data_IF_493090733409
#
_entry.id   IF_493090733409
#
_cell.length_a   1.000
_cell.length_b   1.000
_cell.length_c   1.000
_cell.angle_alpha   90.00
_cell.angle_beta   90.00
_cell.angle_gamma   90.00
#
_symmetry.space_group_name_H-M   'P 1'
#
loop_
_entity.id
_entity.type
_entity.pdbx_description
1 polymer ?
#
# COMPACT_ATOMS: atom_id res chain seq x y z
N UNK A 1 -0.90 48.89 20.62
CA UNK A 1 -1.65 47.52 20.79
C UNK A 1 -1.54 46.94 19.14
N UNK A 2 -1.41 46.06 18.95
CA UNK A 2 -1.48 45.28 17.68
C UNK A 2 -2.49 45.40 16.76
N UNK A 3 -2.60 46.19 15.81
CA UNK A 3 -3.66 45.97 15.35
C UNK A 3 -4.35 45.03 14.92
N UNK A 4 -6.11 44.81 15.19
CA UNK A 4 -6.37 43.70 15.31
C UNK A 4 -7.00 42.74 13.53
N UNK A 5 -6.09 42.16 13.06
CA UNK A 5 -6.35 41.84 12.08
C UNK A 5 -7.96 41.68 11.59
N UNK A 6 -8.44 42.55 10.60
CA UNK A 6 -10.03 42.56 10.36
C UNK A 6 -10.08 40.90 9.73
N UNK A 7 -10.57 40.12 10.20
CA UNK A 7 -11.56 39.31 9.28
C UNK A 7 -12.71 39.79 8.62
N UNK A 8 -13.08 39.23 7.33
CA UNK A 8 -14.25 39.26 6.14
C UNK A 8 -15.38 38.83 6.65
N UNK A 9 -16.32 39.50 7.11
CA UNK A 9 -18.18 38.88 7.28
C UNK A 9 -18.38 37.26 7.38
N UNK A 10 -18.01 36.53 6.45
CA UNK A 10 -18.15 35.45 6.07
C UNK A 10 -16.89 34.49 6.88
N UNK A 11 -16.02 35.11 7.61
CA UNK A 11 -15.18 34.30 8.01
C UNK A 11 -15.40 34.64 9.80
N UNK A 12 -15.72 35.63 10.10
CA UNK A 12 -16.72 35.91 11.42
C UNK A 12 -17.39 34.83 11.69
N UNK A 13 -18.13 34.78 10.83
CA UNK A 13 -19.44 34.11 10.93
C UNK A 13 -19.30 32.88 11.26
N UNK A 14 -18.38 31.94 10.10
CA UNK A 14 -17.60 30.67 10.16
C UNK A 14 -17.77 30.33 11.60
N UNK A 15 -16.34 31.48 12.06
CA UNK A 15 -15.43 31.68 13.46
C UNK A 15 -16.52 31.03 14.44
N UNK A 16 -17.56 32.34 14.52
CA UNK A 16 -18.77 32.35 15.79
C UNK A 16 -19.58 31.22 15.55
N UNK A 17 -19.96 30.56 14.47
CA UNK A 17 -20.96 29.09 14.30
C UNK A 17 -20.47 27.75 15.00
N UNK A 18 -19.27 27.76 14.95
CA UNK A 18 -18.44 26.94 15.38
C UNK A 18 -18.17 27.05 16.58
N UNK A 19 -17.72 28.04 17.29
CA UNK A 19 -17.48 28.28 18.48
C UNK A 19 -19.10 28.00 19.51
N UNK A 20 -20.39 28.67 19.05
CA UNK A 20 -21.19 28.59 19.83
C UNK A 20 -21.64 26.81 19.57
N UNK A 21 -21.59 26.43 18.49
CA UNK A 21 -21.94 24.84 18.65
C UNK A 21 -20.88 23.69 19.37
N UNK A 22 -19.26 24.04 19.26
CA UNK A 22 -18.85 23.63 19.93
C UNK A 22 -19.04 23.78 21.60
N UNK A 23 -18.92 25.15 22.19
CA UNK A 23 -19.54 25.24 23.77
C UNK A 23 -20.71 24.92 24.38
N UNK A 24 -21.93 24.68 22.86
CA UNK A 24 -22.96 23.81 23.29
C UNK A 24 -22.79 22.52 23.76
N UNK A 25 -22.02 21.51 22.30
CA UNK A 25 -21.47 21.01 22.78
C UNK A 25 -20.96 19.85 23.44
N UNK A 26 -19.88 20.80 24.49
CA UNK A 26 -19.22 20.44 25.45
C UNK A 26 -19.68 21.07 26.76
N UNK A 27 -21.05 21.52 26.51
CA UNK A 27 -21.70 22.33 27.81
C UNK A 27 -20.66 23.58 28.34
N UNK A 28 -20.35 24.12 27.50
CA UNK A 28 -19.72 25.59 27.89
C UNK A 28 -18.37 25.44 27.96
N UNK A 29 -17.97 24.17 28.08
CA UNK A 29 -16.40 23.99 27.64
C UNK A 29 -15.50 23.88 26.36
N UNK A 30 -16.22 24.43 25.80
CA UNK A 30 -15.92 24.42 24.18
C UNK A 30 -14.12 24.58 24.13
N UNK A 31 -13.70 24.05 23.18
CA UNK A 31 -11.88 24.19 22.84
C UNK A 31 -11.60 24.51 21.48
N UNK A 32 -10.72 25.29 21.62
CA UNK A 32 -10.61 26.49 20.18
C UNK A 32 -10.11 25.16 19.28
N UNK A 33 -9.13 24.25 19.38
CA UNK A 33 -8.68 23.29 18.67
C UNK A 33 -9.47 22.73 17.97
N UNK A 34 -10.39 21.96 18.53
CA UNK A 34 -11.99 21.21 17.85
C UNK A 34 -12.21 22.21 17.27
N UNK A 35 -12.69 23.54 17.28
CA UNK A 35 -13.50 24.56 16.77
C UNK A 35 -12.59 24.83 15.51
N UNK A 36 -11.46 24.87 15.41
CA UNK A 36 -10.34 25.24 14.41
C UNK A 36 -9.92 24.15 13.21
N UNK A 37 -10.29 22.77 13.81
CA UNK A 37 -10.29 21.72 12.91
C UNK A 37 -11.49 21.60 12.14
N UNK A 38 -12.76 21.77 12.97
CA UNK A 38 -13.76 22.19 11.65
C UNK A 38 -14.07 22.89 10.85
N UNK A 39 -13.29 24.35 10.80
CA UNK A 39 -13.20 25.26 10.22
C UNK A 39 -11.91 24.72 8.89
N UNK A 40 -10.90 24.32 9.01
CA UNK A 40 -9.76 23.88 8.47
C UNK A 40 -10.58 22.81 7.62
N UNK A 41 -11.57 22.07 7.83
CA UNK A 41 -12.32 20.82 7.36
C UNK A 41 -13.24 21.46 6.26
N UNK A 42 -13.96 22.30 6.61
CA UNK A 42 -14.47 23.11 5.81
C UNK A 42 -14.27 23.95 4.53
N UNK A 43 -13.31 24.77 5.23
CA UNK A 43 -12.75 25.88 4.29
C UNK A 43 -11.11 25.43 4.15
N UNK A 44 -10.51 25.26 3.01
CA UNK A 44 -9.27 24.86 2.83
C UNK A 44 -8.92 25.60 2.54
N UNK A 45 -9.28 26.88 1.72
CA UNK A 45 -8.15 28.43 1.69
C UNK A 45 -7.78 28.60 3.05
N UNK A 46 -8.19 28.53 4.13
CA UNK A 46 -8.24 29.63 5.16
C UNK A 46 -6.80 28.60 6.30
N UNK A 47 -6.44 27.21 5.55
CA UNK A 47 -5.20 27.11 5.85
C UNK A 47 -3.82 27.40 5.77
N UNK A 48 -3.92 28.26 5.34
CA UNK A 48 -2.43 28.74 4.42
C UNK A 48 -2.66 30.27 6.03
N UNK A 49 -3.10 30.34 6.35
CA UNK A 49 -3.25 31.88 7.96
C UNK A 49 -3.86 31.16 9.25
N UNK A 50 -3.64 29.36 9.32
CA UNK A 50 -4.19 28.78 10.65
C UNK A 50 -3.46 29.17 11.86
N UNK A 51 -2.13 30.14 11.49
CA UNK A 51 -1.76 30.50 12.61
C UNK A 51 -2.46 32.01 13.53
N UNK A 52 -2.50 32.80 12.45
CA UNK A 52 -3.21 34.19 12.61
C UNK A 52 -4.51 33.89 13.14
N UNK A 53 -5.68 32.90 12.41
CA UNK A 53 -7.20 32.32 12.87
C UNK A 53 -7.28 31.77 14.16
N UNK A 54 -5.98 31.27 14.75
CA UNK A 54 -6.29 30.30 15.68
C UNK A 54 -6.36 31.18 16.86
N UNK A 55 -5.63 32.76 16.85
CA UNK A 55 -5.98 33.51 17.94
C UNK A 55 -7.39 34.53 18.26
N UNK A 56 -8.14 34.00 16.62
CA UNK A 56 -9.30 34.74 16.74
C UNK A 56 -10.39 33.93 17.40
N UNK A 57 -10.04 32.47 16.61
CA UNK A 57 -11.26 31.42 17.08
C UNK A 57 -10.62 31.11 18.63
N UNK A 58 -9.68 30.86 19.66
CA UNK A 58 -9.66 30.98 20.43
C UNK A 58 -10.52 32.33 21.59
N UNK A 59 -10.36 33.56 21.03
CA UNK A 59 -11.38 34.93 21.62
C UNK A 59 -12.91 34.48 21.59
N UNK A 60 -13.05 33.76 20.34
CA UNK A 60 -14.20 33.58 19.84
C UNK A 60 -14.90 32.42 20.58
N UNK A 61 -14.31 31.10 21.17
CA UNK A 61 -14.66 30.11 21.61
C UNK A 61 -14.69 30.37 23.31
N UNK A 62 -14.16 31.77 23.57
CA UNK A 62 -14.12 32.10 25.23
C UNK A 62 -14.60 32.73 26.08
N UNK A 63 -15.40 33.93 24.29
CA UNK A 63 -17.03 34.00 24.47
C UNK A 63 -18.12 33.41 24.54
N UNK A 64 -18.15 32.33 23.44
CA UNK A 64 -18.52 31.51 23.74
C UNK A 64 -19.25 30.68 24.58
N UNK A 65 -17.99 30.25 25.91
CA UNK A 65 -18.24 29.70 26.83
C UNK A 65 -18.64 30.45 28.13
N UNK A 66 -17.94 31.54 28.17
CA UNK A 66 -18.19 32.52 28.85
C UNK A 66 -20.42 33.11 28.82
N UNK A 67 -20.90 32.80 27.77
CA UNK A 67 -21.97 33.47 27.56
C UNK A 67 -22.72 32.22 28.07
N UNK A 68 -22.32 30.96 27.58
CA UNK A 68 -22.82 29.95 28.22
C UNK A 68 -22.78 30.02 29.83
N UNK A 69 -21.92 29.85 30.46
CA UNK A 69 -21.75 29.94 31.56
C UNK A 69 -22.44 31.19 32.74
N UNK A 70 -22.72 31.82 32.16
CA UNK A 70 -23.74 33.41 32.69
C UNK A 70 -25.65 33.20 31.81
N UNK A 71 -25.62 32.62 31.07
CA UNK A 71 -26.79 32.65 30.57
C UNK A 71 -27.35 31.10 30.39
N UNK A 72 -26.59 30.29 30.37
CA UNK A 72 -27.15 28.55 30.51
C UNK A 72 -26.63 28.27 28.71
N UNK A 73 -26.67 26.82 28.45
CA UNK A 73 -26.72 26.21 27.21
C UNK A 73 -27.84 26.11 26.66
N UNK A 74 -29.09 26.53 27.01
CA UNK A 74 -30.31 26.92 26.26
C UNK A 74 -30.05 28.39 25.66
N UNK A 75 -29.38 29.13 26.14
CA UNK A 75 -29.57 30.67 25.50
C UNK A 75 -28.21 30.27 24.17
N UNK A 76 -27.28 29.57 24.40
CA UNK A 76 -26.42 29.39 23.23
C UNK A 76 -26.93 28.33 22.34
N UNK A 77 -28.22 27.02 22.69
CA UNK A 77 -28.99 26.88 21.95
C UNK A 77 -29.92 28.09 21.09
N UNK A 78 -30.79 28.93 21.62
CA UNK A 78 -31.37 29.72 20.98
C UNK A 78 -30.66 30.55 19.96
N UNK A 79 -29.44 31.30 20.61
CA UNK A 79 -28.91 31.74 19.59
C UNK A 79 -28.03 31.05 18.57
N UNK A 80 -27.60 30.28 18.94
CA UNK A 80 -27.47 29.34 17.48
C UNK A 80 -28.46 28.90 16.53
N UNK A 81 -29.71 28.52 17.08
CA UNK A 81 -30.94 28.38 16.43
C UNK A 81 -31.39 29.32 15.47
N UNK A 82 -30.90 30.76 16.06
CA UNK A 82 -31.31 31.48 15.18
C UNK A 82 -30.36 32.34 13.99
N UNK A 83 -29.17 31.93 14.67
CA UNK A 83 -27.94 32.45 13.80
C UNK A 83 -27.47 32.04 12.71
N UNK A 84 -27.70 30.14 12.79
CA UNK A 84 -27.40 29.06 12.01
C UNK A 84 -27.68 27.70 12.18
N UNK A 85 -29.26 27.57 11.68
CA UNK A 85 -30.34 26.55 11.97
C UNK A 85 -29.68 24.96 11.93
N UNK A 86 -28.73 25.44 10.66
CA UNK A 86 -28.42 23.93 10.30
C UNK A 86 -27.15 23.89 11.14
N UNK A 87 -26.27 24.57 11.59
CA UNK A 87 -25.47 23.99 12.98
C UNK A 87 -25.88 23.26 14.40
N UNK A 88 -27.21 23.10 14.58
CA UNK A 88 -27.81 22.50 15.27
C UNK A 88 -28.49 20.56 14.81
N UNK A 89 -27.98 20.88 13.46
CA UNK A 89 -28.10 19.14 12.79
C UNK A 89 -26.66 18.40 13.12
N UNK A 90 -26.75 17.32 13.82
CA UNK A 90 -25.32 17.24 14.12
C UNK A 90 -24.89 16.10 13.15
N UNK A 91 -24.46 16.27 12.04
CA UNK A 91 -23.79 15.25 11.00
C UNK A 91 -22.99 14.68 11.53
N UNK A 92 -23.74 13.43 12.48
CA UNK A 92 -22.75 12.59 12.97
C UNK A 92 -21.79 11.59 12.26
N UNK A 93 -20.60 11.66 12.18
CA UNK A 93 -19.85 11.47 10.98
C UNK A 93 -19.86 9.55 10.98
N UNK A 94 -20.56 9.11 10.31
CA UNK A 94 -21.30 7.64 10.23
C UNK A 94 -19.64 7.05 9.92
N UNK A 95 -19.33 6.24 11.11
CA UNK A 95 -18.06 5.52 10.89
C UNK A 95 -18.26 4.47 9.64
N UNK A 96 -17.75 4.62 8.08
CA UNK A 96 -18.21 3.57 7.76
C UNK A 96 -17.52 2.10 8.17
N UNK A 97 -18.55 1.35 8.10
CA UNK A 97 -18.18 0.40 8.76
C UNK A 97 -18.14 -1.15 7.96
N UNK A 98 -16.68 -1.57 8.09
CA UNK A 98 -16.57 -2.40 6.67
C UNK A 98 -15.92 -2.12 5.40
N UNK A 99 -15.73 -2.78 4.46
CA UNK A 99 -14.90 -2.45 3.05
C UNK A 99 -15.37 -1.70 2.27
N UNK A 100 -14.84 -0.72 1.35
CA UNK A 100 -15.91 -0.08 0.31
C UNK A 100 -15.88 -0.90 -0.19
N UNK A 101 -16.99 -0.11 -1.27
CA UNK A 101 -17.18 -0.94 -2.54
C UNK A 101 -16.00 -0.88 -3.68
N UNK A 102 -16.13 -1.99 -4.39
CA UNK A 102 -14.85 -2.26 -5.57
C UNK A 102 -15.75 -1.26 -6.84
N UNK A 103 -15.05 -0.33 -7.02
CA UNK A 103 -15.27 0.03 -8.64
C UNK A 103 -14.92 -0.86 -9.70
N UNK A 104 -16.53 -1.03 -10.60
CA UNK A 104 -16.35 -2.29 -11.56
C UNK A 104 -16.43 -3.64 -11.03
N UNK A 105 -16.95 -3.71 -9.94
CA UNK A 105 -16.80 -5.02 -9.96
C UNK A 105 -18.03 -5.96 -10.27
N UNK A 106 -18.05 -7.23 -10.50
CA UNK A 106 -19.38 -7.47 -11.03
C UNK A 106 -19.54 -9.00 -10.39
N UNK A 107 -20.78 -9.60 -9.71
CA UNK A 107 -20.47 -10.57 -9.10
C UNK A 107 -20.45 -11.63 -9.80
N UNK A 108 -19.45 -12.53 -9.04
CA UNK A 108 -18.85 -13.92 -9.80
C UNK A 108 -17.57 -13.97 -10.94
N UNK A 109 -17.47 -12.54 -10.87
CA UNK A 109 -16.13 -11.89 -12.18
C UNK A 109 -15.00 -11.60 -11.48
N UNK A 110 -14.84 -11.06 -9.95
CA UNK A 110 -14.25 -10.39 -9.12
C UNK A 110 -12.92 -11.48 -9.18
N UNK A 111 -11.92 -11.22 -9.73
CA UNK A 111 -10.57 -11.75 -9.54
C UNK A 111 -9.55 -10.78 -8.55
N UNK A 112 -9.05 -11.74 -7.96
CA UNK A 112 -8.05 -10.74 -7.14
C UNK A 112 -6.86 -11.85 -6.46
N UNK A 113 -5.97 -11.10 -5.95
CA UNK A 113 -4.58 -11.87 -5.32
C UNK A 113 -4.26 -11.33 -4.08
N UNK A 114 -3.49 -12.51 -3.80
CA UNK A 114 -2.00 -12.42 -2.55
C UNK A 114 -1.12 -12.87 -3.09
N UNK A 115 -0.35 -11.63 -3.20
CA UNK A 115 1.31 -12.23 -3.73
C UNK A 115 2.34 -11.89 -2.93
N UNK A 116 2.99 -12.87 -1.81
CA UNK A 116 3.73 -12.93 -0.68
C UNK A 116 5.05 -13.85 -1.81
N UNK A 117 6.11 -13.20 -1.24
CA UNK A 117 7.44 -13.98 -1.23
C UNK A 117 7.60 -15.13 -0.35
N UNK A 118 7.82 -16.31 -0.80
CA UNK A 118 8.69 -17.21 0.03
C UNK A 118 9.70 -17.81 0.72
N UNK A 119 9.84 -16.25 1.30
CA UNK A 119 11.26 -16.23 1.84
C UNK A 119 10.95 -16.62 3.99
N UNK A 120 10.22 -17.24 4.15
CA UNK A 120 9.54 -17.30 5.60
C UNK A 120 7.85 -17.55 5.54
N UNK A 121 7.37 -17.32 6.91
CA UNK A 121 6.15 -17.37 7.41
C UNK A 121 5.50 -16.15 6.74
N UNK A 122 3.81 -15.97 7.03
CA UNK A 122 3.57 -15.07 6.97
C UNK A 122 3.55 -14.48 8.23
N UNK A 123 3.50 -12.90 8.18
CA UNK A 123 3.34 -12.02 9.34
C UNK A 123 1.91 -11.29 9.67
N UNK A 124 2.11 -10.53 10.94
CA UNK A 124 0.53 -9.85 11.11
C UNK A 124 0.53 -9.00 10.39
N UNK A 125 1.27 -8.08 9.13
CA UNK A 125 1.16 -7.56 8.07
C UNK A 125 0.96 -8.04 7.26
N UNK A 126 1.23 -9.34 6.54
CA UNK A 126 0.71 -9.88 5.51
C UNK A 126 -0.36 -10.60 5.94
N UNK A 127 -1.39 -10.65 6.79
CA UNK A 127 -2.98 -11.24 6.88
C UNK A 127 -3.52 -10.03 6.99
N UNK A 128 -3.06 -8.64 6.78
CA UNK A 128 -4.32 -7.46 6.38
C UNK A 128 -4.62 -8.40 5.01
N UNK A 129 -3.39 -8.05 4.14
CA UNK A 129 -3.86 -8.61 2.47
C UNK A 129 -4.22 -9.75 2.23
N UNK A 130 -4.23 -10.81 2.94
CA UNK A 130 -5.21 -12.03 3.27
C UNK A 130 -6.54 -11.98 3.22
N UNK A 131 -6.86 -11.31 4.61
CA UNK A 131 -8.07 -10.66 5.22
C UNK A 131 -9.13 -9.92 4.45
N UNK A 132 -8.58 -8.89 3.54
CA UNK A 132 -8.72 -8.12 2.78
C UNK A 132 -9.38 -8.53 1.41
N UNK A 133 -8.55 -9.15 1.00
CA UNK A 133 -8.37 -9.62 -0.67
C UNK A 133 -9.60 -11.43 -0.23
N UNK A 134 -9.30 -12.00 1.12
CA UNK A 134 -10.73 -12.97 1.27
C UNK A 134 -12.14 -11.91 1.55
N UNK A 135 -11.90 -10.99 1.99
CA UNK A 135 -13.30 -10.68 2.35
C UNK A 135 -14.12 -9.78 1.26
N UNK A 136 -13.15 -9.39 0.28
CA UNK A 136 -13.55 -8.84 -1.17
C UNK A 136 -14.30 -10.21 -1.94
N UNK A 137 -13.24 -11.44 -2.11
CA UNK A 137 -13.97 -12.29 -2.44
C UNK A 137 -15.14 -12.70 -2.23
N UNK A 138 -15.10 -12.82 -1.17
CA UNK A 138 -16.35 -13.68 -0.30
C UNK A 138 -17.71 -12.61 -0.54
N UNK A 139 -17.39 -11.38 -0.36
CA UNK A 139 -18.40 -10.00 -0.64
C UNK A 139 -18.96 -10.35 -2.25
N UNK A 140 -18.09 -10.63 -3.30
CA UNK A 140 -18.45 -10.34 -4.67
C UNK A 140 -18.33 -12.02 -5.40
N UNK A 141 -18.44 -13.10 -4.30
CA UNK A 141 -18.67 -14.14 -5.20
C UNK A 141 -17.13 -14.00 -6.13
N UNK A 142 -16.07 -13.62 -5.84
CA UNK A 142 -15.24 -13.90 -6.38
C UNK A 142 -14.00 -14.90 -6.29
N UNK A 143 -12.78 -14.89 -6.23
CA UNK A 143 -11.69 -15.75 -6.59
C UNK A 143 -10.58 -15.50 -6.04
N UNK A 144 -9.91 -16.28 -5.32
CA UNK A 144 -8.44 -15.32 -4.82
C UNK A 144 -7.54 -16.15 -5.22
N UNK A 145 -5.96 -15.52 -5.91
CA UNK A 145 -5.12 -16.17 -6.09
C UNK A 145 -4.26 -16.36 -5.06
N UNK A 146 -3.64 -17.09 -4.55
CA UNK A 146 -1.93 -17.33 -3.94
C UNK A 146 -0.91 -17.49 -4.64
N UNK A 147 -0.19 -16.42 -5.55
CA UNK A 147 0.85 -16.21 -6.03
C UNK A 147 2.23 -16.02 -5.27
N UNK A 148 2.95 -17.06 -5.21
CA UNK A 148 4.15 -17.05 -4.95
C UNK A 148 5.55 -16.28 -5.75
N UNK A 149 5.35 -15.22 -5.28
CA UNK A 149 6.54 -14.06 -6.39
C UNK A 149 8.29 -14.76 -5.88
N UNK A 150 7.83 -15.38 -6.40
CA UNK A 150 9.59 -16.66 -5.88
C UNK A 150 10.66 -16.08 -7.05
N UNK A 151 10.99 -15.29 -7.26
CA UNK A 151 12.15 -14.40 -8.77
C UNK A 151 13.06 -14.05 -7.59
N UNK A 152 13.19 -14.09 -6.84
CA UNK A 152 14.66 -13.33 -6.34
C UNK A 152 15.72 -14.28 -5.80
N UNK A 153 17.00 -15.11 -6.15
CA UNK A 153 17.40 -16.11 -6.07
C UNK A 153 18.44 -15.71 -4.60
N UNK A 154 18.65 -14.27 -4.58
CA UNK A 154 19.64 -13.41 -4.27
C UNK A 154 19.00 -12.59 -2.57
N UNK A 155 18.34 -11.77 -2.95
CA UNK A 155 17.77 -10.54 -1.78
C UNK A 155 16.76 -11.38 -0.78
N UNK A 156 15.95 -12.39 -1.68
CA UNK A 156 14.90 -13.11 -0.88
C UNK A 156 14.83 -14.02 -1.26
N UNK A 157 15.71 -15.04 -1.15
CA UNK A 157 15.92 -16.44 -1.73
C UNK A 157 14.50 -17.16 -0.97
N UNK A 158 13.39 -18.20 -2.06
CA UNK A 158 12.78 -18.79 -1.47
C UNK A 158 12.94 -20.22 -0.74
N UNK A 159 12.49 -20.02 0.67
CA UNK A 159 12.55 -21.43 1.00
C UNK A 159 11.26 -21.93 1.03
N UNK A 160 11.79 -23.67 0.94
CA UNK A 160 10.98 -24.63 0.02
C UNK A 160 9.87 -24.84 1.17
N UNK A 161 10.23 -25.14 2.72
CA UNK A 161 8.95 -25.10 3.90
C UNK A 161 8.09 -23.61 4.11
N UNK A 162 8.69 -22.55 3.29
CA UNK A 162 7.59 -20.89 3.07
C UNK A 162 6.45 -21.28 2.90
N UNK A 163 6.62 -22.41 1.51
CA UNK A 163 5.24 -22.46 0.77
C UNK A 163 4.66 -22.90 1.57
N UNK A 164 4.20 -23.97 2.27
CA UNK A 164 3.43 -24.90 3.02
C UNK A 164 3.24 -23.61 4.23
N UNK A 165 4.30 -23.26 4.59
CA UNK A 165 3.43 -22.35 5.93
C UNK A 165 2.50 -21.35 5.38
N UNK A 166 3.35 -20.74 4.18
CA UNK A 166 2.24 -19.57 3.67
C UNK A 166 0.39 -19.80 3.40
N UNK A 167 0.98 -21.50 2.95
CA UNK A 167 -0.43 -21.96 2.54
C UNK A 167 -1.54 -22.20 3.76
N UNK A 168 -0.83 -23.02 4.78
CA UNK A 168 -1.35 -23.06 6.41
C UNK A 168 -2.14 -21.53 6.64
N UNK A 169 -0.85 -20.97 6.52
CA UNK A 169 -0.96 -19.91 7.26
C UNK A 169 -2.60 -18.65 6.44
N UNK A 170 -2.59 -18.79 5.07
CA UNK A 170 -3.51 -18.55 4.75
C UNK A 170 -4.84 -19.15 4.71
N UNK A 171 -4.87 -20.74 4.70
CA UNK A 171 -6.17 -21.48 5.27
C UNK A 171 -6.70 -21.21 6.49
N UNK A 172 -5.53 -20.85 7.85
CA UNK A 172 -5.61 -20.81 8.77
C UNK A 172 -6.67 -19.64 9.03
N UNK A 173 -6.23 -18.11 8.09
CA UNK A 173 -6.54 -16.68 8.26
C UNK A 173 -8.34 -16.61 8.04
N UNK A 174 -8.49 -17.19 6.80
CA UNK A 174 -9.40 -17.37 5.92
C UNK A 174 -10.67 -18.47 6.26
N UNK A 175 -9.66 -19.60 7.12
CA UNK A 175 -11.25 -20.84 7.42
C UNK A 175 -10.98 -21.63 5.45
N UNK A 176 -10.25 -21.32 4.80
CA UNK A 176 -10.76 -22.03 3.75
C UNK A 176 -9.12 -21.83 2.45
N UNK A 177 -8.91 -23.03 2.06
CA UNK A 177 -7.62 -22.84 0.57
C UNK A 177 -7.98 -21.95 -0.21
N UNK A 178 -6.95 -21.37 -0.75
CA UNK A 178 -6.96 -20.53 -2.06
C UNK A 178 -7.79 -20.80 -3.33
N UNK A 179 -8.10 -20.35 -4.36
CA UNK A 179 -9.02 -20.57 -4.89
C UNK A 179 -7.92 -21.00 -6.22
N UNK A 180 -6.91 -20.69 -6.19
CA UNK A 180 -5.37 -21.54 -6.86
C UNK A 180 -4.33 -20.57 -6.48
N UNK A 181 -3.68 -21.61 -6.97
CA UNK A 181 -2.43 -21.20 -6.23
C UNK A 181 -1.20 -21.28 -7.54
N UNK A 182 0.03 -20.21 -7.67
CA UNK A 182 0.81 -19.78 -8.67
C UNK A 182 1.69 -20.09 -8.04
N UNK A 183 3.26 -20.36 -8.89
CA UNK A 183 4.10 -20.26 -8.39
C UNK A 183 4.92 -19.32 -9.83
N UNK A 184 6.12 -18.27 -9.59
CA UNK A 184 6.42 -17.23 -10.87
C UNK A 184 7.19 -18.30 -11.40
N UNK A 185 8.37 -19.05 -10.36
CA UNK A 185 9.36 -19.43 -10.78
C UNK A 185 9.08 -20.65 -12.02
N UNK A 186 7.96 -21.23 -11.59
CA UNK A 186 7.58 -22.29 -12.78
C UNK A 186 6.72 -21.54 -14.30
N UNK A 187 6.72 -20.11 -13.95
CA UNK A 187 6.32 -20.00 -15.35
C UNK A 187 7.49 -19.04 -15.91
N UNK A 188 8.12 -19.16 -15.74
CA UNK A 188 9.32 -18.52 -16.36
C UNK A 188 9.07 -18.39 -17.85
N UNK A 189 8.96 -19.25 -18.37
CA UNK A 189 9.17 -18.92 -19.64
C UNK A 189 7.85 -18.41 -20.18
N UNK A 190 7.03 -17.70 -19.56
CA UNK A 190 6.02 -17.06 -20.07
C UNK A 190 6.85 -15.74 -19.78
N UNK A 191 7.36 -15.24 -18.59
CA UNK A 191 8.13 -13.95 -18.73
C UNK A 191 9.27 -14.04 -20.00
N UNK A 192 9.94 -15.10 -20.19
CA UNK A 192 10.96 -14.61 -21.23
C UNK A 192 10.46 -14.70 -22.43
N UNK A 193 9.43 -15.13 -22.73
CA UNK A 193 8.30 -14.93 -24.14
C UNK A 193 8.35 -13.05 -24.07
N UNK A 194 7.73 -12.98 -23.27
CA UNK A 194 7.10 -11.03 -23.29
C UNK A 194 8.12 -10.25 -23.10
N UNK A 195 9.43 -10.77 -22.38
CA UNK A 195 10.59 -10.13 -22.50
C UNK A 195 11.34 -9.66 -23.78
N UNK A 196 10.97 -11.04 -24.57
CA UNK A 196 11.72 -10.88 -25.97
C UNK A 196 10.88 -10.35 -26.89
N UNK A 197 9.29 -10.50 -26.65
CA UNK A 197 8.38 -9.82 -27.34
C UNK A 197 8.84 -8.40 -27.17
N UNK A 198 8.58 -7.91 -26.15
CA UNK A 198 8.93 -6.32 -25.65
C UNK A 198 10.21 -5.50 -26.05
N UNK A 199 11.22 -6.79 -26.11
CA UNK A 199 12.45 -5.98 -26.79
C UNK A 199 12.35 -6.30 -28.58
N UNK A 200 11.32 -7.24 -29.71
CA UNK A 200 11.03 -6.73 -30.58
C UNK A 200 10.19 -6.03 -31.13
N UNK A 201 9.12 -5.65 -30.01
CA UNK A 201 8.63 -4.50 -30.45
C UNK A 201 8.65 -2.99 -30.19
N UNK A 202 10.10 -2.83 -29.82
CA UNK A 202 11.29 -1.42 -29.75
C UNK A 202 11.02 -1.03 -28.37
N UNK A 203 9.82 -1.63 -27.35
CA UNK A 203 9.77 -0.66 -26.21
C UNK A 203 10.44 -1.56 -24.99
N UNK A 204 11.50 -2.47 -25.31
CA UNK A 204 12.60 -3.03 -24.75
C UNK A 204 13.77 -3.05 -25.03
N UNK A 205 14.72 -2.76 -24.27
CA UNK A 205 16.15 -2.69 -24.76
C UNK A 205 17.13 -3.43 -23.48
N UNK A 206 18.32 -3.79 -24.14
CA UNK A 206 19.10 -4.21 -22.85
C UNK A 206 20.27 -3.17 -22.50
N UNK A 207 20.37 -3.23 -21.52
CA UNK A 207 21.51 -2.10 -20.76
C UNK A 207 22.60 -2.69 -19.80
N UNK A 208 23.71 -2.23 -20.46
CA UNK A 208 24.93 -2.73 -19.24
C UNK A 208 25.62 -1.60 -18.83
N UNK A 209 24.67 -0.39 -18.81
CA UNK A 209 25.41 0.33 -18.00
C UNK A 209 25.11 0.15 -16.41
N UNK A 210 26.30 0.74 -15.43
CA UNK A 210 26.32 0.35 -14.31
C UNK A 210 25.31 0.73 -13.61
N UNK A 211 24.59 0.24 -12.36
CA UNK A 211 23.40 0.35 -11.32
C UNK A 211 23.72 2.25 -10.96
N UNK A 212 24.79 2.74 -10.82
CA UNK A 212 25.36 4.19 -10.53
C UNK A 212 25.05 5.10 -11.39
N UNK A 213 26.00 4.43 -13.06
CA UNK A 213 25.88 5.30 -14.45
C UNK A 213 24.49 5.75 -14.95
N UNK A 214 23.61 4.53 -14.63
CA UNK A 214 22.41 4.80 -14.98
C UNK A 214 21.24 5.44 -14.02
N UNK A 215 21.52 5.42 -13.09
CA UNK A 215 20.86 6.43 -11.86
C UNK A 215 21.27 7.82 -12.27
N UNK A 216 22.25 8.59 -12.61
CA UNK A 216 22.73 9.81 -13.12
C UNK A 216 22.29 10.00 -14.14
N UNK A 217 22.35 9.26 -14.96
CA UNK A 217 21.38 9.12 -16.73
C UNK A 217 20.06 9.88 -16.10
N UNK A 218 19.67 9.08 -15.46
CA UNK A 218 17.80 8.62 -15.18
C UNK A 218 17.58 9.83 -14.31
N UNK A 219 18.17 10.19 -13.42
CA UNK A 219 17.72 11.64 -12.65
C UNK A 219 18.02 12.72 -13.96
N UNK A 220 18.90 12.50 -14.53
CA UNK A 220 18.83 13.73 -15.46
C UNK A 220 18.50 13.83 -16.66
N UNK A 221 17.56 12.79 -16.45
CA UNK A 221 16.40 13.13 -18.15
C UNK A 221 16.83 12.19 -19.68
N UNK A 222 18.09 11.43 -19.04
CA UNK A 222 19.06 10.85 -20.50
C UNK A 222 18.60 9.54 -20.61
N UNK A 223 18.81 9.51 -21.65
CA UNK A 223 18.42 8.22 -22.50
C UNK A 223 19.76 7.29 -22.24
N UNK A 224 19.93 5.74 -21.55
CA UNK A 224 21.54 5.01 -21.83
C UNK A 224 21.62 5.34 -23.12
N UNK A 225 22.96 5.18 -23.24
CA UNK A 225 23.74 4.84 -24.06
C UNK A 225 23.01 3.54 -25.31
N UNK A 226 22.78 2.57 -24.34
CA UNK A 226 22.17 1.66 -25.25
C UNK A 226 20.65 1.60 -25.66
N UNK A 227 19.94 2.64 -25.20
CA UNK A 227 18.45 2.62 -25.08
C UNK A 227 18.04 2.71 -26.87
N UNK A 228 18.89 3.15 -27.82
CA UNK A 228 18.42 3.81 -29.56
C UNK A 228 19.24 2.65 -30.26
N UNK A 229 20.01 1.55 -29.47
CA UNK A 229 20.84 0.23 -30.18
C UNK A 229 19.30 -0.42 -31.31
N UNK A 230 19.79 -1.19 -32.34
CA UNK A 230 19.11 -1.70 -33.46
C UNK A 230 17.98 -2.96 -32.25
N UNK A 231 16.29 -3.77 -32.78
CA UNK A 231 16.30 -4.21 -31.97
C UNK A 231 17.16 -5.69 -32.15
N UNK A 232 17.78 -5.71 -33.70
CA UNK A 232 18.56 -6.82 -33.77
C UNK A 232 19.69 -6.81 -32.71
N UNK A 233 20.70 -5.85 -32.39
CA UNK A 233 21.25 -5.65 -31.46
C UNK A 233 21.02 -6.06 -29.81
N UNK A 234 19.47 -5.92 -29.61
CA UNK A 234 19.06 -6.23 -28.43
C UNK A 234 18.69 -7.60 -28.05
N UNK A 235 18.36 -8.17 -29.23
CA UNK A 235 18.20 -9.75 -29.19
C UNK A 235 19.46 -10.67 -29.55
N UNK A 236 20.32 -9.96 -29.41
CA UNK A 236 21.84 -10.18 -29.51
C UNK A 236 22.09 -10.83 -28.12
N UNK A 237 22.23 -9.05 -27.66
CA UNK A 237 22.37 -9.29 -26.09
C UNK A 237 21.42 -9.91 -25.25
N UNK A 238 20.09 -10.43 -25.45
CA UNK A 238 19.08 -10.82 -24.90
C UNK A 238 19.80 -12.69 -24.97
N UNK A 239 20.03 -13.23 -25.96
CA UNK A 239 20.43 -14.37 -26.30
C UNK A 239 21.20 -14.33 -25.61
N UNK A 240 22.18 -13.41 -24.94
CA UNK A 240 23.70 -13.80 -24.40
C UNK A 240 23.22 -13.41 -22.59
N UNK A 241 22.44 -13.44 -22.25
CA UNK A 241 22.05 -13.29 -20.98
C UNK A 241 21.29 -14.54 -20.41
N UNK A 242 20.00 -14.93 -21.80
CA UNK A 242 19.62 -15.65 -21.21
C UNK A 242 20.74 -17.46 -21.90
N UNK A 243 21.69 -17.33 -22.45
CA UNK A 243 22.44 -18.45 -22.20
C UNK A 243 23.74 -18.24 -21.29
N UNK A 244 23.75 -17.82 -20.34
CA UNK A 244 24.34 -17.44 -19.26
C UNK A 244 26.02 -17.00 -19.94
N UNK A 245 26.16 -16.48 -20.88
CA UNK A 245 27.44 -16.09 -21.48
C UNK A 245 27.59 -14.37 -20.49
N UNK A 246 26.47 -13.86 -20.07
CA UNK A 246 26.76 -12.67 -19.54
C UNK A 246 27.01 -12.93 -17.83
N UNK A 247 27.97 -12.26 -17.56
CA UNK A 247 28.09 -12.24 -15.50
C UNK A 247 26.92 -11.52 -15.19
N UNK A 248 26.67 -11.93 -13.24
CA UNK A 248 25.62 -11.40 -12.51
C UNK A 248 26.18 -9.96 -12.90
N UNK A 249 24.94 -8.53 -12.93
CA UNK A 249 25.13 -7.33 -12.89
C UNK A 249 25.76 -6.89 -14.20
N UNK A 250 26.30 -7.82 -15.22
CA UNK A 250 26.51 -7.34 -16.83
C UNK A 250 25.67 -6.89 -17.91
N UNK A 251 24.16 -7.27 -17.56
CA UNK A 251 23.66 -6.00 -18.20
C UNK A 251 22.01 -6.58 -17.49
N UNK A 252 21.05 -5.78 -17.76
CA UNK A 252 19.37 -5.74 -17.44
C UNK A 252 18.92 -5.29 -18.77
N UNK A 253 17.54 -5.50 -18.70
CA UNK A 253 16.35 -5.43 -19.60
C UNK A 253 15.77 -4.34 -19.05
N UNK A 254 15.21 -3.10 -19.81
CA UNK A 254 14.89 -2.61 -19.54
C UNK A 254 12.97 -1.97 -20.12
N UNK A 255 12.05 -1.93 -19.80
CA UNK A 255 11.21 -0.67 -20.43
C UNK A 255 11.36 0.35 -20.82
N UNK A 256 11.49 0.52 -21.85
CA UNK A 256 11.70 2.31 -22.57
C UNK A 256 10.18 3.02 -22.52
N UNK A 257 10.37 3.78 -21.35
CA UNK A 257 9.48 5.17 -21.14
C UNK A 257 9.61 6.27 -21.72
N UNK A 258 8.80 7.47 -21.15
CA UNK A 258 9.28 8.90 -21.62
C UNK A 258 10.02 9.13 -20.72
N UNK A 259 11.44 9.67 -21.06
CA UNK A 259 12.53 10.14 -20.07
C UNK A 259 12.04 11.73 -19.30
N UNK A 260 10.56 12.35 -19.71
CA UNK A 260 10.47 13.06 -19.25
C UNK A 260 9.23 13.42 -18.44
N UNK A 261 9.02 12.07 -18.12
CA UNK A 261 8.16 11.55 -16.47
C UNK A 261 9.04 12.33 -15.69
N UNK A 262 8.10 13.22 -14.68
CA UNK A 262 8.29 13.57 -13.51
C UNK A 262 9.28 13.12 -12.37
N UNK A 263 8.71 11.46 -12.44
CA UNK A 263 8.85 10.47 -11.10
C UNK A 263 10.17 9.76 -11.75
N UNK A 264 11.18 10.02 -11.71
CA UNK A 264 12.48 9.50 -12.31
C UNK A 264 12.66 7.54 -11.99
N UNK A 265 11.72 7.58 -10.89
CA UNK A 265 11.49 5.94 -10.79
C UNK A 265 10.75 4.98 -12.11
N UNK A 266 9.78 6.02 -12.85
CA UNK A 266 9.05 5.25 -13.86
C UNK A 266 10.24 5.37 -14.82
N UNK A 267 11.13 6.04 -15.06
CA UNK A 267 12.00 6.34 -16.48
C UNK A 267 12.64 5.36 -16.87
N UNK A 268 12.77 4.43 -18.03
CA UNK A 268 13.53 3.37 -18.39
C UNK A 268 13.86 1.98 -17.07
N UNK A 269 12.97 1.93 -16.44
CA UNK A 269 13.08 1.04 -14.95
C UNK A 269 13.02 -0.41 -15.56
N UNK A 270 13.82 -1.34 -14.80
CA UNK A 270 14.72 -2.47 -15.10
C UNK A 270 13.07 -3.41 -15.38
N UNK A 271 13.08 -4.65 -15.64
CA UNK A 271 11.97 -5.40 -16.17
C UNK A 271 12.53 -7.04 -15.37
N UNK A 272 13.96 -7.08 -15.92
CA UNK A 272 14.78 -8.89 -15.67
C UNK A 272 16.12 -8.59 -15.56
N UNK A 273 16.71 -8.97 -14.75
CA UNK A 273 18.42 -9.19 -14.10
C UNK A 273 19.28 -10.34 -14.47
N UNK A 274 19.95 -10.35 -14.37
CA UNK A 274 20.58 -11.43 -14.62
C UNK A 274 20.71 -12.06 -13.14
N UNK A 275 20.32 -13.64 -13.06
CA UNK A 275 21.02 -14.22 -11.52
C UNK A 275 21.31 -15.68 -12.09
N UNK A 276 22.61 -16.02 -11.45
CA UNK A 276 22.88 -17.06 -11.82
C UNK A 276 22.75 -18.49 -10.44
N UNK A 277 22.58 -17.46 -9.26
CA UNK A 277 22.25 -18.94 -8.10
C UNK A 277 20.97 -19.72 -8.55
N UNK A 278 21.17 -20.79 -8.17
CA UNK A 278 20.04 -21.88 -8.20
C UNK A 278 18.64 -21.62 -7.10
N UNK A 279 17.64 -21.69 -7.99
CA UNK A 279 16.44 -21.53 -7.92
C UNK A 279 15.75 -23.19 -6.63
N UNK A 280 15.10 -23.07 -5.58
CA UNK A 280 14.50 -24.34 -4.99
C UNK A 280 13.90 -25.41 -5.60
N UNK A 281 12.68 -24.72 -6.52
CA UNK A 281 11.63 -24.97 -7.10
C UNK A 281 11.96 -25.36 -8.81
N UNK A 282 13.69 -25.01 -9.49
CA UNK A 282 13.73 -24.89 -10.94
C UNK A 282 15.44 -25.07 -11.22
N UNK A 283 15.54 -25.08 -10.07
CA UNK A 283 17.23 -25.42 -10.05
C UNK A 283 17.90 -24.30 -10.81
N UNK A 284 19.08 -24.34 -11.63
CA UNK A 284 19.92 -23.48 -12.77
C UNK A 284 19.46 -23.07 -14.11
N UNK A 285 18.05 -23.66 -13.90
CA UNK A 285 17.76 -23.55 -15.22
C UNK A 285 17.16 -21.75 -15.92
N UNK A 286 17.49 -21.15 -15.43
CA UNK A 286 17.31 -19.70 -15.57
C UNK A 286 18.40 -19.06 -15.17
N UNK A 287 19.00 -18.46 -15.97
CA UNK A 287 20.24 -17.36 -15.93
C UNK A 287 19.71 -15.70 -15.95
N UNK A 288 18.38 -15.59 -16.04
CA UNK A 288 17.53 -13.96 -16.26
C UNK A 288 16.72 -14.17 -15.37
N UNK A 289 16.07 -13.29 -14.09
CA UNK A 289 15.06 -13.16 -13.42
C UNK A 289 14.05 -12.07 -13.95
N UNK A 290 13.12 -12.08 -14.19
CA UNK A 290 12.44 -10.57 -13.96
C UNK A 290 12.27 -10.27 -12.51
N UNK A 291 12.27 -8.58 -12.21
CA UNK A 291 12.02 -7.87 -11.00
C UNK A 291 10.07 -8.09 -10.88
N UNK A 292 10.25 -7.78 -9.87
CA UNK A 292 8.73 -7.33 -9.28
C UNK A 292 7.64 -6.79 -10.06
N UNK A 293 7.60 -5.68 -10.75
CA UNK A 293 6.70 -4.83 -11.53
C UNK A 293 6.71 -5.48 -13.02
N UNK A 294 8.08 -6.12 -13.17
CA UNK A 294 7.16 -7.29 -14.80
C UNK A 294 6.86 -8.33 -14.42
N UNK A 295 7.50 -8.98 -13.86
CA UNK A 295 6.59 -10.27 -13.11
C UNK A 295 5.09 -10.32 -12.73
N UNK A 296 4.79 -9.05 -11.77
CA UNK A 296 3.23 -9.13 -11.38
C UNK A 296 2.81 -8.60 -12.28
N UNK A 297 3.36 -7.40 -13.45
CA UNK A 297 2.13 -7.44 -14.74
C UNK A 297 1.72 -8.31 -15.31
N UNK A 298 2.76 -9.15 -15.51
CA UNK A 298 2.55 -10.30 -17.24
C UNK A 298 1.55 -11.07 -16.31
N UNK A 299 2.07 -11.72 -15.04
CA UNK A 299 1.20 -12.44 -14.03
C UNK A 299 -0.37 -11.97 -13.89
N UNK A 300 -0.68 -10.97 -13.77
CA UNK A 300 -1.58 -10.15 -13.04
C UNK A 300 -2.55 -10.22 -14.54
N UNK A 301 -1.87 -10.18 -15.77
CA UNK A 301 -3.05 -9.95 -17.40
C UNK A 301 -3.31 -11.61 -17.46
N UNK A 302 -2.08 -12.54 -17.49
CA UNK A 302 -2.26 -13.66 -17.56
C UNK A 302 -3.28 -14.80 -16.52
N UNK A 303 -3.42 -14.17 -15.95
CA UNK A 303 -4.53 -14.74 -14.81
C UNK A 303 -5.83 -13.85 -14.90
N UNK A 304 -5.95 -13.07 -15.56
CA UNK A 304 -7.35 -12.05 -15.14
C UNK A 304 -7.75 -11.27 -14.30
N UNK A 305 -6.43 -10.81 -13.98
CA UNK A 305 -6.69 -10.17 -12.37
C UNK A 305 -7.70 -8.88 -12.63
N UNK A 306 -8.88 -8.68 -11.95
CA UNK A 306 -9.61 -7.64 -12.03
C UNK A 306 -9.16 -6.31 -10.94
N UNK A 307 -8.92 -6.87 -9.71
CA UNK A 307 -8.70 -5.57 -8.73
C UNK A 307 -7.56 -6.07 -8.03
N UNK A 308 -6.80 -5.10 -7.45
CA UNK A 308 -5.17 -5.17 -6.72
C UNK A 308 -5.39 -4.69 -5.68
N UNK A 309 -5.57 -4.98 -4.50
CA UNK A 309 -5.76 -4.26 -3.21
C UNK A 309 -4.32 -4.54 -2.52
N UNK A 310 -3.14 -3.73 -1.80
CA UNK A 310 -1.95 -3.66 -1.77
C UNK A 310 -1.79 -2.35 -1.07
N UNK A 311 -0.52 -2.52 0.05
CA UNK A 311 0.07 -1.11 0.19
C UNK A 311 0.62 -0.03 -0.83
N UNK A 312 0.38 1.31 0.00
CA UNK A 312 0.52 2.49 -0.53
C UNK A 312 1.83 2.50 -1.07
N UNK A 313 2.97 1.95 -0.77
CA UNK A 313 3.98 1.55 -0.97
C UNK A 313 4.53 1.23 -1.82
N UNK A 314 3.48 0.55 -2.48
CA UNK A 314 3.90 -0.21 -4.43
C UNK A 314 3.08 0.91 -5.08
N UNK A 315 2.63 1.73 -4.76
CA UNK A 315 2.22 2.95 -5.98
C UNK A 315 3.16 3.18 -7.09
N UNK A 316 4.31 3.17 -7.08
CA UNK A 316 5.40 3.69 -8.05
C UNK A 316 5.29 2.00 -8.61
N UNK A 317 4.86 0.86 -8.32
CA UNK A 317 4.22 -0.57 -8.85
C UNK A 317 3.68 -0.20 -10.09
N UNK A 318 2.44 0.18 -9.24
CA UNK A 318 1.10 0.31 -9.90
C UNK A 318 1.67 1.17 -11.47
N UNK A 319 2.21 2.73 -10.70
CA UNK A 319 2.78 3.10 -12.50
C UNK A 319 3.77 2.60 -13.36
N UNK A 320 4.60 1.82 -13.12
CA UNK A 320 5.39 1.03 -13.63
C UNK A 320 4.69 0.24 -14.75
N UNK A 321 4.02 -0.84 -14.20
CA UNK A 321 3.21 -1.69 -14.79
C UNK A 321 2.04 -1.02 -15.56
N UNK A 322 1.35 -0.10 -14.96
CA UNK A 322 0.08 0.78 -16.42
C UNK A 322 1.00 1.16 -17.21
N UNK A 323 2.37 1.77 -17.55
CA UNK A 323 3.05 1.73 -18.22
C UNK A 323 3.30 0.74 -19.60
N UNK A 324 3.84 -0.42 -18.55
CA UNK A 324 3.89 -1.69 -19.59
C UNK A 324 2.90 -2.01 -20.26
N UNK A 325 1.38 -1.84 -19.54
CA UNK A 325 0.14 -2.41 -19.96
C UNK A 325 -0.22 -1.73 -21.52
N UNK A 326 0.16 -0.02 -21.30
CA UNK A 326 -0.34 0.81 -22.03
C UNK A 326 0.82 0.14 -23.52
N UNK A 327 2.36 -0.63 -23.56
CA UNK A 327 2.47 -0.73 -24.31
C UNK A 327 2.12 -1.93 -25.00
N UNK A 328 1.40 -2.81 -24.10
CA UNK A 328 0.71 -4.39 -24.44
C UNK A 328 -0.25 -4.10 -24.93
N UNK A 329 -0.95 -2.78 -24.81
CA UNK A 329 -2.40 -2.19 -25.29
C UNK A 329 -4.08 -2.78 -24.25
N UNK A 330 -3.09 -3.73 -23.15
CA UNK A 330 -3.90 -4.06 -22.15
C UNK A 330 -4.84 -3.46 -21.13
N UNK A 331 -5.74 -3.84 -20.24
CA UNK A 331 -6.04 -3.23 -19.60
C UNK A 331 -6.20 -2.75 -18.30
N UNK A 332 -5.16 -2.33 -17.54
CA UNK A 332 -4.85 -2.46 -16.51
C UNK A 332 -6.28 -2.80 -14.62
N UNK A 333 -5.76 -3.61 -13.85
CA UNK A 333 -6.60 -3.60 -13.18
C UNK A 333 -6.90 -2.59 -12.11
N UNK A 334 -8.48 -2.47 -11.86
CA UNK A 334 -8.49 -1.77 -10.26
C UNK A 334 -7.92 -1.45 -8.92
N UNK A 335 -7.15 -0.47 -9.03
CA UNK A 335 -6.17 -0.66 -7.68
C UNK A 335 -6.33 0.09 -6.20
N UNK A 336 -6.53 -0.72 -5.49
CA UNK A 336 -7.03 0.18 -4.13
C UNK A 336 -5.71 -0.55 -3.02
N UNK A 337 -5.42 1.23 -2.24
CA UNK A 337 -4.40 0.96 -1.37
C UNK A 337 -4.60 1.30 0.13
N UNK A 338 -4.04 0.38 1.08
CA UNK A 338 -4.18 0.51 2.53
C UNK A 338 -2.57 1.52 3.09
N UNK A 339 -2.46 2.34 3.96
CA UNK A 339 -1.63 2.83 4.23
C UNK A 339 -1.19 1.94 5.10
N UNK A 340 0.52 2.36 5.74
CA UNK A 340 1.59 1.34 6.46
C UNK A 340 0.97 1.02 7.42
N UNK A 341 1.37 0.16 8.00
CA UNK A 341 0.65 -0.55 9.58
C UNK A 341 2.27 -0.39 9.67
N UNK A 342 2.21 -0.26 11.12
CA UNK A 342 3.33 -0.35 12.41
C UNK A 342 2.98 -1.00 13.75
N UNK A 343 3.25 -1.97 14.44
CA UNK A 343 3.12 -2.35 15.57
C UNK A 343 4.21 -1.88 16.46
N UNK A 344 3.89 -1.23 17.25
CA UNK A 344 4.85 -0.86 18.66
C UNK A 344 5.86 -1.67 19.11
N UNK A 345 5.63 -2.68 19.10
CA UNK A 345 6.14 -3.44 20.52
C UNK A 345 6.80 -4.27 19.32
N UNK A 346 6.94 -4.53 17.97
CA UNK A 346 7.38 -5.17 16.94
C UNK A 346 8.49 -4.57 15.71
N UNK A 347 7.89 -2.82 15.66
CA UNK A 347 8.68 -2.35 15.14
C UNK A 347 8.93 -2.37 13.75
N UNK A 348 9.51 -2.94 12.76
CA UNK A 348 9.31 -3.24 11.29
C UNK A 348 8.65 -4.75 11.05
N UNK A 349 8.43 -5.20 10.27
CA UNK A 349 7.60 -6.36 9.96
C UNK A 349 8.96 -7.24 8.24
N UNK A 350 10.22 -6.96 9.35
CA UNK A 350 10.98 -7.45 7.71
C UNK A 350 11.10 -9.17 7.97
N UNK A 351 10.86 -9.98 6.89
CA UNK A 351 10.82 -11.23 7.07
C UNK A 351 12.54 -11.75 6.69
N UNK A 352 13.21 -10.78 6.44
CA UNK A 352 14.93 -10.90 6.56
C UNK A 352 15.24 -10.66 7.19
N UNK A 353 14.92 -9.74 7.83
CA UNK A 353 15.74 -9.12 9.38
C UNK A 353 14.96 -10.07 10.89
N UNK A 354 14.08 -10.76 10.45
CA UNK A 354 13.60 -11.76 11.25
C UNK A 354 14.24 -12.97 10.86
N UNK A 355 14.66 -13.39 9.52
CA UNK A 355 15.51 -14.49 9.45
C UNK A 355 16.77 -14.38 9.86
N UNK A 356 17.66 -13.47 9.94
CA UNK A 356 19.20 -12.82 10.61
C UNK A 356 19.00 -13.01 11.92
N UNK A 357 17.42 -12.57 12.39
CA UNK A 357 17.66 -12.55 14.03
C UNK A 357 17.28 -13.79 15.20
N UNK A 358 16.59 -15.31 14.20
CA UNK A 358 16.62 -16.09 14.07
C UNK A 358 18.07 -16.28 14.51
N UNK A 359 18.53 -16.64 13.18
CA UNK A 359 20.24 -17.44 12.74
C UNK A 359 20.99 -16.79 13.92
N UNK A 360 20.98 -15.63 14.29
CA UNK A 360 21.83 -15.65 15.57
C UNK A 360 21.08 -15.48 17.67
N UNK A 361 20.91 -16.52 16.87
CA UNK A 361 20.01 -16.85 18.17
C UNK A 361 19.25 -16.28 19.34
N UNK A 362 19.16 -15.02 18.55
CA UNK A 362 18.49 -14.10 19.25
C UNK A 362 16.18 -14.85 19.69
N UNK A 363 16.13 -15.76 18.71
CA UNK A 363 14.61 -15.86 18.20
C UNK A 363 15.07 -17.62 18.65
N UNK A 364 14.16 -17.90 19.42
CA UNK A 364 14.18 -19.69 19.27
C UNK A 364 13.66 -20.52 18.10
N UNK A 365 12.95 -19.60 16.83
CA UNK A 365 12.37 -19.86 15.78
C UNK A 365 11.20 -19.04 14.80
N UNK A 366 10.82 -19.39 13.94
CA UNK A 366 9.81 -18.43 13.52
C UNK A 366 8.07 -18.17 14.40
N UNK A 367 7.98 -19.41 15.05
CA UNK A 367 6.89 -19.36 16.05
C UNK A 367 7.21 -18.87 17.71
N UNK A 368 8.66 -17.49 17.71
CA UNK A 368 8.83 -17.30 18.91
C UNK A 368 8.09 -16.51 19.16
N UNK A 369 7.40 -16.56 20.80
CA UNK A 369 6.12 -15.29 20.58
C UNK A 369 6.29 -13.56 20.43
N UNK A 370 7.88 -13.22 20.56
CA UNK A 370 8.05 -12.32 20.35
C UNK A 370 8.63 -11.54 18.98
N UNK A 371 7.99 -13.06 17.60
CA UNK A 371 8.22 -12.46 16.44
C UNK A 371 6.78 -12.13 15.94
N UNK A 372 6.37 -11.12 15.10
CA UNK A 372 5.17 -10.80 14.19
C UNK A 372 4.49 -11.72 13.28
N UNK A 373 4.98 -13.40 13.47
CA UNK A 373 4.69 -13.69 12.76
C UNK A 373 3.33 -14.53 12.90
N UNK A 374 2.62 -15.35 11.85
CA UNK A 374 1.12 -16.28 11.85
C UNK A 374 1.80 -17.33 13.12
N UNK A 375 2.53 -18.26 12.41
CA UNK A 375 2.97 -18.89 13.40
C UNK A 375 3.28 -18.33 15.10
N UNK A 376 3.40 -17.21 15.00
CA UNK A 376 3.94 -16.92 16.62
C UNK A 376 2.46 -16.37 17.50
N UNK A 377 1.33 -15.54 16.37
CA UNK A 377 0.06 -15.08 17.07
C UNK A 377 -0.30 -16.51 17.43
N UNK A 378 -0.49 -17.73 16.38
CA UNK A 378 -1.06 -18.79 16.38
C UNK A 378 -1.04 -19.55 17.82
N UNK A 379 0.82 -19.44 18.29
CA UNK A 379 1.19 -20.10 19.21
C UNK A 379 1.03 -19.57 20.50
N UNK A 380 0.50 -17.92 20.50
CA UNK A 380 0.55 -17.49 21.82
C UNK A 380 -1.33 -17.44 21.50
N UNK A 381 -2.50 -18.04 21.35
CA UNK A 381 -3.32 -18.39 21.67
C UNK A 381 -4.70 -17.80 20.15
N UNK A 382 -3.65 -16.50 19.82
CA UNK A 382 -5.20 -16.28 18.77
C UNK A 382 -5.96 -16.76 18.45
N UNK A 383 -7.46 -16.28 17.99
CA UNK A 383 -8.20 -16.73 16.94
C UNK A 383 -7.89 -15.98 15.70
N UNK A 384 -7.87 -16.84 14.86
CA UNK A 384 -8.04 -15.85 13.45
C UNK A 384 -9.22 -14.58 12.94
N UNK A 385 -10.11 -15.21 13.35
CA UNK A 385 -11.62 -14.31 13.64
C UNK A 385 -10.78 -13.28 14.33
N UNK A 386 -10.21 -13.04 15.41
CA UNK A 386 -9.63 -12.24 15.92
C UNK A 386 -9.25 -11.08 14.70
N UNK A 387 -8.07 -11.64 14.56
CA UNK A 387 -7.55 -10.67 13.01
C UNK A 387 -7.86 -10.39 11.99
N UNK A 388 -9.29 -11.14 11.59
CA UNK A 388 -10.19 -10.80 10.47
C UNK A 388 -10.91 -9.27 11.15
N UNK A 389 -11.39 -9.78 12.22
CA UNK A 389 -12.11 -8.26 12.58
C UNK A 389 -11.58 -7.00 13.41
N UNK A 390 -10.05 -7.44 13.56
CA UNK A 390 -9.13 -6.33 13.78
C UNK A 390 -8.58 -5.73 12.13
N UNK A 391 -8.76 -6.33 11.19
CA UNK A 391 -8.46 -6.19 9.94
C UNK A 391 -9.45 -5.34 9.57
N UNK A 392 -10.81 -5.57 9.59
CA UNK A 392 -12.24 -5.22 8.95
C UNK A 392 -12.53 -4.18 9.92
N UNK A 393 -12.35 -3.69 11.27
CA UNK A 393 -12.26 -2.66 12.02
C UNK A 393 -12.15 -1.24 11.71
N UNK A 394 -10.38 -1.69 11.35
CA UNK A 394 -9.57 -0.64 10.54
C UNK A 394 -9.89 -0.16 9.80
N UNK A 395 -10.14 -1.34 8.24
CA UNK A 395 -11.20 -0.83 7.24
C UNK A 395 -9.93 -0.59 6.65
N UNK A 396 -10.37 -0.32 5.20
CA UNK A 396 -9.32 0.63 3.82
C UNK A 396 -8.94 1.83 3.88
N UNK A 397 -7.86 2.66 4.70
CA UNK A 397 -7.72 3.39 4.32
C UNK A 397 -5.92 3.77 3.93
N UNK A 398 -5.83 4.88 3.01
CA UNK A 398 -4.56 5.12 3.06
C UNK A 398 -3.57 5.74 3.92
N UNK A 399 -4.16 6.16 5.23
CA UNK A 399 -3.43 6.58 6.58
C UNK A 399 -2.50 5.60 6.85
N UNK A 400 -1.52 6.21 7.57
CA UNK A 400 -0.93 4.99 7.69
C UNK A 400 -1.07 5.02 9.60
N UNK A 401 -1.11 4.06 9.93
CA UNK A 401 -1.71 3.60 11.04
C UNK A 401 -0.54 3.06 12.11
N UNK A 402 -0.37 3.31 13.38
CA UNK A 402 0.39 2.93 14.54
C UNK A 402 -0.62 2.18 15.73
N UNK A 403 -0.16 0.70 15.85
CA UNK A 403 -1.03 -0.05 16.63
C UNK A 403 -0.12 -0.42 17.96
N UNK A 404 -0.70 -0.63 18.94
CA UNK A 404 -0.12 -1.72 19.94
C UNK A 404 -0.86 -2.77 20.03
N UNK A 405 0.13 -4.01 20.38
CA UNK A 405 -0.55 -4.93 20.58
C UNK A 405 -1.45 -5.43 21.70
N UNK A 406 -1.87 -4.43 22.64
CA UNK A 406 -2.53 -4.21 23.39
C UNK A 406 -4.20 -4.07 22.16
N UNK A 407 -4.26 -3.73 21.44
CA UNK A 407 -5.34 -2.95 20.43
C UNK A 407 -5.76 -4.22 19.61
N UNK A 408 -4.57 -5.28 19.44
CA UNK A 408 -4.77 -6.44 18.75
C UNK A 408 -5.48 -7.37 19.59
N UNK A 409 -5.07 -7.50 20.89
CA UNK A 409 -5.49 -8.31 21.78
C UNK A 409 -6.83 -8.54 22.41
N UNK A 410 -7.22 -7.01 22.01
CA UNK A 410 -8.97 -6.69 22.78
C UNK A 410 -9.72 -7.03 21.82
N UNK A 411 -9.17 -7.60 20.75
CA UNK A 411 -10.34 -8.50 19.30
C UNK A 411 -10.16 -10.44 19.63
N UNK A 412 -9.21 -10.19 21.10
CA UNK A 412 -8.95 -11.89 20.85
C UNK A 412 -9.93 -12.22 21.98
N UNK A 413 -10.84 -11.99 22.27
CA UNK A 413 -12.11 -12.43 23.45
C UNK A 413 -12.75 -13.66 23.57
#
# INVERSE_FOLDING_TARGET
MPEEHKWDSDIENIVRKYALQNSLEYNGEGKAGSVLGRIMSERKDLRQQAKILKNYVEKEVEKANSLAKENGTEYIRKLLAKENPDALIRKKQVRRVGLPELKNAEKGRVVLRFAPNPNGPLTIGHSRGVVINAKFAEKYEGKVILRFDDTDTKVKPPLLEAYKWIEEDYEWITGKKPDVVIRASERMPIYLKYAEQMISEGFGFVCKCSSEEFKKLRDNGQGSPYRERSIQDNLDDWNKMISGEMEEGGAVVRVKTSLDIPNPALRDWPALRIQHNEHPCVGDKYKVWPLLDFQSAIEDYEQGVTHIIRGKDLMDSTRKQKLLYEHFGWEYPETLYWGRVKIFEFGSFSTSGMKNSIMLDKYSGWDDIRLPTIKSFRRRGFNSNSLVDFWIDLGLTQKDISISMQTIESFNV
#
